data_IF_375992169595
#
_entry.id   IF_375992169595
#
_cell.length_a   1.000
_cell.length_b   1.000
_cell.length_c   1.000
_cell.angle_alpha   90.00
_cell.angle_beta   90.00
_cell.angle_gamma   90.00
#
_symmetry.space_group_name_H-M   'P 1'
#
loop_
_entity.id
_entity.type
_entity.pdbx_description
1 polymer ?
#
# COMPACT_ATOMS: atom_id res chain seq x y z
N UNK A 1 30.89 8.17 4.70
CA UNK A 1 30.88 6.34 4.49
C UNK A 1 29.35 6.27 4.12
N UNK A 2 29.14 5.67 2.91
CA UNK A 2 28.23 4.98 2.64
C UNK A 2 27.06 3.75 3.38
N UNK A 3 26.27 3.70 3.32
CA UNK A 3 25.98 2.65 4.08
C UNK A 3 25.67 1.34 3.57
N UNK A 4 26.50 0.77 4.53
CA UNK A 4 26.41 -1.06 3.83
C UNK A 4 25.19 -1.53 3.91
N UNK A 5 23.95 -0.89 4.77
CA UNK A 5 22.43 -1.85 4.78
C UNK A 5 21.68 -1.98 3.39
N UNK A 6 22.31 -1.29 2.28
CA UNK A 6 21.83 -1.07 0.52
C UNK A 6 22.54 -1.85 -0.25
N UNK A 7 21.74 -2.79 -0.86
CA UNK A 7 22.79 -3.65 -1.86
C UNK A 7 23.33 -2.75 -2.59
N UNK A 8 24.73 -3.12 -2.88
CA UNK A 8 25.63 -1.99 -4.11
C UNK A 8 24.92 -1.90 -5.60
N UNK A 9 24.13 -2.62 -5.98
CA UNK A 9 24.01 -3.16 -6.85
C UNK A 9 22.10 -2.72 -7.39
N UNK A 10 21.76 -2.41 -7.73
CA UNK A 10 20.05 -2.01 -8.00
C UNK A 10 19.58 -2.19 -9.52
N UNK A 11 19.89 -3.24 -10.09
CA UNK A 11 19.45 -3.49 -11.24
C UNK A 11 18.35 -4.17 -11.37
N UNK A 12 17.45 -4.40 -12.05
CA UNK A 12 16.11 -5.35 -12.13
C UNK A 12 16.44 -6.36 -11.97
N UNK A 13 15.80 -7.15 -11.19
CA UNK A 13 16.15 -9.09 -11.14
C UNK A 13 15.80 -9.52 -12.42
N UNK A 14 16.03 -10.07 -12.72
CA UNK A 14 15.64 -11.20 -13.92
C UNK A 14 14.51 -11.73 -14.44
N UNK A 15 13.64 -11.97 -13.34
CA UNK A 15 12.00 -12.13 -13.71
C UNK A 15 11.58 -10.65 -14.06
N UNK A 16 11.60 -9.30 -13.75
CA UNK A 16 11.14 -7.86 -13.82
C UNK A 16 11.49 -8.00 -15.30
N UNK A 17 12.89 -8.36 -15.32
CA UNK A 17 13.42 -8.16 -16.74
C UNK A 17 12.69 -8.65 -18.11
N UNK A 18 12.52 -9.91 -17.57
CA UNK A 18 11.83 -10.85 -18.73
C UNK A 18 10.36 -10.43 -18.54
N UNK A 19 9.31 -9.94 -17.55
CA UNK A 19 8.43 -9.63 -17.51
C UNK A 19 7.94 -8.09 -18.09
N UNK A 20 9.43 -7.18 -18.49
CA UNK A 20 8.86 -6.34 -19.20
C UNK A 20 9.42 -6.22 -20.80
N UNK A 21 10.47 -7.56 -20.91
CA UNK A 21 10.16 -7.71 -22.21
C UNK A 21 9.19 -7.98 -22.87
N UNK A 22 8.48 -9.15 -22.09
CA UNK A 22 7.19 -9.54 -22.60
C UNK A 22 5.65 -8.28 -23.15
N UNK A 23 6.03 -7.80 -22.28
CA UNK A 23 4.77 -6.04 -22.04
C UNK A 23 5.65 -5.59 -22.88
N UNK A 24 6.77 -5.68 -23.19
CA UNK A 24 7.19 -4.42 -24.67
C UNK A 24 6.76 -5.15 -25.78
N UNK A 25 7.02 -6.52 -25.87
CA UNK A 25 6.00 -7.17 -27.23
C UNK A 25 5.18 -7.37 -27.42
N UNK A 26 3.81 -6.72 -26.53
CA UNK A 26 2.70 -7.00 -26.75
C UNK A 26 1.97 -8.10 -26.28
N UNK A 27 2.69 -8.89 -25.89
CA UNK A 27 2.21 -10.49 -25.58
C UNK A 27 1.37 -10.13 -24.33
N UNK A 28 0.20 -10.81 -24.37
CA UNK A 28 -0.54 -11.22 -23.41
C UNK A 28 0.13 -11.69 -21.76
N UNK A 29 -0.19 -11.36 -20.75
CA UNK A 29 0.39 -11.97 -19.87
C UNK A 29 -1.21 -11.88 -18.32
N UNK A 30 -1.07 -13.33 -18.05
CA UNK A 30 -2.24 -13.70 -17.25
C UNK A 30 -1.17 -13.61 -15.96
N UNK A 31 -1.67 -12.30 -14.88
CA UNK A 31 -0.89 -12.10 -13.84
C UNK A 31 -1.50 -12.39 -12.32
N UNK A 32 -1.05 -13.54 -12.09
CA UNK A 32 -1.61 -14.45 -10.78
C UNK A 32 -1.21 -14.42 -9.48
N UNK A 33 -0.18 -13.31 -9.74
CA UNK A 33 0.30 -12.04 -8.73
C UNK A 33 0.16 -11.48 -8.02
N UNK A 34 -0.40 -10.89 -9.11
CA UNK A 34 -1.15 -9.84 -8.27
C UNK A 34 -2.64 -9.52 -7.48
N UNK A 35 -2.25 -9.08 -6.26
CA UNK A 35 -2.63 -9.22 -4.93
C UNK A 35 -3.14 -7.45 -4.49
N UNK A 36 -2.68 -6.38 -5.41
CA UNK A 36 -3.08 -5.06 -4.80
C UNK A 36 -4.61 -4.83 -5.19
N UNK A 37 -5.12 -4.66 -3.93
CA UNK A 37 -7.00 -4.62 -4.36
C UNK A 37 -7.17 -3.87 -5.48
N UNK A 38 -6.78 -2.52 -5.59
CA UNK A 38 -7.04 -1.51 -6.69
C UNK A 38 -6.88 -1.43 -7.76
N UNK A 39 -6.38 -2.57 -8.02
CA UNK A 39 -5.75 -3.49 -9.25
C UNK A 39 -6.60 -5.18 -9.57
N UNK A 40 -6.53 -5.59 -8.52
CA UNK A 40 -7.27 -6.82 -8.60
C UNK A 40 -8.97 -6.82 -8.92
N UNK A 41 -9.45 -5.89 -8.05
CA UNK A 41 -10.76 -5.65 -7.87
C UNK A 41 -11.26 -4.22 -7.45
N UNK A 42 -11.90 -3.51 -7.81
CA UNK A 42 -12.09 -2.07 -7.68
C UNK A 42 -13.42 -2.24 -5.86
N UNK A 43 -12.88 -1.93 -4.73
CA UNK A 43 -14.15 -2.21 -3.86
C UNK A 43 -14.61 -0.96 -3.95
N UNK A 44 -16.13 -0.90 -3.70
CA UNK A 44 -17.18 -0.09 -3.98
C UNK A 44 -16.81 0.87 -2.76
N UNK A 45 -16.77 1.97 -2.89
CA UNK A 45 -16.42 3.20 -1.61
C UNK A 45 -15.26 3.78 -1.48
N UNK A 46 -14.37 2.36 -2.34
CA UNK A 46 -12.93 2.99 -1.87
C UNK A 46 -12.23 4.64 -2.24
N UNK A 47 -12.54 5.17 -4.07
CA UNK A 47 -12.04 5.95 -4.07
C UNK A 47 -13.08 7.65 -3.76
N UNK A 48 -14.23 7.12 -3.72
CA UNK A 48 -14.89 8.37 -2.71
C UNK A 48 -14.68 8.60 -1.99
N UNK A 49 -14.21 7.54 -0.70
CA UNK A 49 -13.45 8.19 0.91
C UNK A 49 -12.76 8.63 0.65
N UNK A 50 -11.46 8.52 -0.52
CA UNK A 50 -10.17 9.89 -0.83
C UNK A 50 -10.77 10.79 -1.08
N UNK A 51 -11.58 11.41 -1.50
CA UNK A 51 -12.28 12.60 -2.02
C UNK A 51 -12.59 13.60 -0.89
N UNK A 52 -12.54 13.24 0.75
CA UNK A 52 -13.05 14.12 1.43
C UNK A 52 -12.04 15.22 1.89
N UNK A 53 -12.35 16.49 2.06
CA UNK A 53 -11.28 17.42 2.23
C UNK A 53 -10.53 17.23 3.38
N UNK A 54 -11.34 16.57 4.24
CA UNK A 54 -10.42 16.23 5.67
C UNK A 54 -8.97 15.41 5.54
N UNK A 55 -8.86 14.94 4.55
CA UNK A 55 -7.56 14.02 4.45
C UNK A 55 -6.54 15.01 3.85
N UNK A 56 -6.75 16.09 2.98
CA UNK A 56 -6.20 17.63 2.81
C UNK A 56 -5.13 17.91 3.49
N UNK A 57 -5.58 18.11 4.57
CA UNK A 57 -4.61 18.27 5.71
C UNK A 57 -3.68 17.34 6.32
N UNK A 58 -2.76 18.04 6.90
CA UNK A 58 -1.54 17.39 7.65
C UNK A 58 -2.01 17.54 9.08
N UNK A 59 -2.29 16.73 9.79
CA UNK A 59 -1.94 16.87 11.60
C UNK A 59 -1.28 15.78 12.05
N UNK A 60 -0.06 16.53 12.43
CA UNK A 60 0.96 15.77 13.15
C UNK A 60 0.12 14.11 14.30
N UNK A 61 -0.32 13.63 14.39
CA UNK A 61 -0.98 12.21 14.84
C UNK A 61 0.94 11.42 15.06
N UNK A 62 1.60 11.20 15.39
CA UNK A 62 2.71 10.21 15.58
C UNK A 62 2.12 9.06 15.08
N UNK A 63 1.03 8.37 15.91
CA UNK A 63 0.17 7.04 15.78
C UNK A 63 -1.15 6.96 14.58
N UNK A 64 -1.55 8.20 13.92
CA UNK A 64 -2.34 7.77 13.08
C UNK A 64 -3.53 8.98 13.90
N UNK A 65 -4.76 8.54 13.04
CA UNK A 65 -5.83 9.74 13.84
C UNK A 65 -6.52 9.19 14.59
N UNK A 66 -7.24 9.81 16.01
CA UNK A 66 -8.01 9.11 17.08
C UNK A 66 -9.28 8.27 16.06
N UNK A 67 -9.54 8.69 15.11
CA UNK A 67 -11.03 7.81 15.12
C UNK A 67 -10.64 6.57 13.76
N UNK A 68 -9.45 7.25 13.10
CA UNK A 68 -9.06 5.97 12.28
C UNK A 68 -8.54 5.17 13.64
N UNK A 69 -8.07 4.86 14.63
CA UNK A 69 -7.43 3.83 15.83
C UNK A 69 -8.63 3.68 16.64
N UNK A 70 -9.30 4.33 16.82
CA UNK A 70 -11.22 3.83 17.37
C UNK A 70 -12.09 2.99 16.03
N UNK A 71 -11.67 3.05 15.09
CA UNK A 71 -12.00 2.45 13.67
C UNK A 71 -11.57 1.00 13.49
N UNK A 72 -10.70 1.15 13.78
CA UNK A 72 -9.50 -0.44 14.04
C UNK A 72 -9.66 -1.22 15.20
N UNK A 73 -9.82 0.01 16.15
CA UNK A 73 -9.98 -0.86 17.70
C UNK A 73 -11.92 -1.67 17.73
N UNK A 74 -12.34 -0.92 17.15
CA UNK A 74 -13.70 -1.31 17.47
C UNK A 74 -13.70 -3.11 16.44
N UNK A 75 -12.82 -3.14 15.45
CA UNK A 75 -12.52 -4.14 14.49
C UNK A 75 -12.06 -5.60 15.16
N UNK A 76 -11.37 -5.56 16.18
CA UNK A 76 -10.47 -6.31 17.12
C UNK A 76 -10.81 -5.96 18.50
N UNK A 77 -10.99 -7.37 18.84
CA UNK A 77 -12.28 -7.66 20.24
C UNK A 77 -10.55 -7.64 21.05
N UNK A 78 -10.61 -6.84 21.82
CA UNK A 78 -9.40 -6.48 23.47
C UNK A 78 -8.71 -5.56 22.98
N UNK A 79 -9.26 -4.92 21.79
CA UNK A 79 -8.19 -3.77 21.60
C UNK A 79 -8.70 -2.31 21.86
N UNK A 80 -7.94 -1.21 22.85
CA UNK A 80 -8.17 -0.07 22.53
C UNK A 80 -7.57 0.69 21.39
N UNK A 81 -8.17 2.02 21.20
CA UNK A 81 -7.80 2.85 20.33
C UNK A 81 -6.02 2.93 20.90
N UNK A 82 -5.89 3.20 22.32
CA UNK A 82 -4.45 3.61 22.61
C UNK A 82 -3.33 2.50 22.08
N UNK A 83 -3.88 1.19 21.71
CA UNK A 83 -3.10 -0.10 21.54
C UNK A 83 -2.62 0.25 20.06
N UNK A 84 -3.68 1.28 19.05
CA UNK A 84 -3.18 0.68 17.51
C UNK A 84 -2.26 1.92 17.34
N UNK A 85 -1.36 2.07 16.44
CA UNK A 85 -0.63 2.98 15.38
C UNK A 85 -0.52 2.89 13.97
N UNK A 86 -0.85 3.62 13.70
CA UNK A 86 -1.47 3.67 12.17
C UNK A 86 -0.35 4.37 11.37
#
# INVERSE_FOLDING_TARGET
>A
MFSRRLPARLESNRLSAALDARRAAGAEILDLTESNPTRAFDPPGLAPAFASPRISGYDPSAFGSEDARAAVARRYAGTEPGDIVL
#
